data_IF_432953939911
#
_entry.id   IF_432953939911
#
_cell.length_a   1.000
_cell.length_b   1.000
_cell.length_c   1.000
_cell.angle_alpha   90.00
_cell.angle_beta   90.00
_cell.angle_gamma   90.00
#
_symmetry.space_group_name_H-M   'P 1'
#
loop_
_entity.id
_entity.type
_entity.pdbx_description
1 polymer ?
#
# COMPACT_ATOMS: atom_id res chain seq x y z
N UNK A 1 14.80 5.83 -0.75
CA UNK A 1 14.56 5.34 0.80
C UNK A 1 13.71 4.42 0.95
N UNK A 2 13.78 3.57 2.51
CA UNK A 2 12.70 2.60 2.08
C UNK A 2 11.34 3.18 3.82
N UNK A 3 10.52 3.11 2.73
CA UNK A 3 9.13 3.19 3.72
C UNK A 3 8.63 2.59 4.82
N UNK A 4 8.99 1.11 4.20
CA UNK A 4 8.43 0.27 5.01
C UNK A 4 8.49 -1.52 4.08
N UNK A 5 8.78 -2.24 5.12
CA UNK A 5 9.33 -4.09 5.07
C UNK A 5 8.66 -4.75 5.56
N UNK A 6 8.30 -5.53 4.76
CA UNK A 6 7.08 -6.68 4.68
C UNK A 6 8.26 -7.58 6.84
N UNK A 7 9.31 -7.46 6.52
CA UNK A 7 10.58 -8.01 7.36
C UNK A 7 10.20 -7.41 8.50
N UNK A 8 9.91 -6.04 8.66
CA UNK A 8 9.89 -5.44 10.04
C UNK A 8 8.46 -5.95 10.38
N UNK A 9 7.77 -6.24 9.91
CA UNK A 9 6.52 -6.75 10.45
C UNK A 9 5.75 -8.70 11.07
N UNK A 10 6.61 -8.93 10.56
CA UNK A 10 6.95 -10.73 10.49
C UNK A 10 8.17 -11.06 11.89
N UNK A 11 7.44 -11.63 12.89
CA UNK A 11 8.04 -12.66 13.92
C UNK A 11 7.52 -11.57 15.24
N UNK A 12 8.35 -12.16 16.47
CA UNK A 12 8.04 -11.57 17.99
C UNK A 12 6.88 -12.00 18.11
N UNK A 13 5.95 -10.59 18.07
CA UNK A 13 4.60 -10.46 18.44
C UNK A 13 3.33 -10.61 16.93
N UNK A 14 4.05 -11.29 16.00
CA UNK A 14 3.23 -11.86 14.97
C UNK A 14 2.25 -12.91 14.84
N UNK A 15 1.14 -12.32 14.59
CA UNK A 15 0.05 -13.36 14.90
C UNK A 15 0.60 -14.82 13.62
N UNK A 16 0.62 -15.87 14.53
CA UNK A 16 1.39 -17.00 14.88
C UNK A 16 0.33 -17.94 13.61
N UNK A 17 -0.61 -17.45 13.48
CA UNK A 17 -2.08 -18.67 12.61
C UNK A 17 -1.29 -17.97 11.40
N UNK A 18 -1.22 -16.68 11.12
CA UNK A 18 -1.10 -15.83 9.67
C UNK A 18 0.85 -16.54 8.94
N UNK A 19 0.50 -16.32 7.65
CA UNK A 19 1.76 -16.96 6.67
C UNK A 19 2.62 -15.32 6.53
N UNK A 20 3.44 -15.07 6.83
CA UNK A 20 4.66 -14.01 6.56
C UNK A 20 3.88 -12.71 5.68
N UNK A 21 3.95 -12.69 4.34
CA UNK A 21 2.96 -12.52 3.38
C UNK A 21 1.88 -11.23 3.64
N UNK A 22 1.41 -11.70 5.07
CA UNK A 22 0.68 -10.99 5.85
C UNK A 22 1.26 -9.28 6.65
N UNK A 23 2.25 -9.74 6.51
CA UNK A 23 2.88 -8.48 7.17
C UNK A 23 3.13 -7.37 5.99
N UNK A 24 3.00 -8.17 4.21
CA UNK A 24 2.92 -7.13 3.65
C UNK A 24 1.86 -6.56 2.79
N UNK A 25 0.55 -6.76 3.43
CA UNK A 25 -0.59 -6.59 3.34
C UNK A 25 -1.23 -5.07 2.89
N UNK A 26 -0.73 -4.50 3.98
CA UNK A 26 -1.38 -2.98 4.25
C UNK A 26 -0.04 -2.33 3.31
N UNK A 27 1.12 -2.35 3.25
CA UNK A 27 1.96 -1.99 2.08
C UNK A 27 1.37 -1.99 0.82
N UNK A 28 1.44 -3.19 0.64
CA UNK A 28 0.53 -3.42 -0.82
C UNK A 28 -0.72 -2.92 -1.30
N UNK A 29 -1.69 -2.85 -0.05
CA UNK A 29 -2.87 -1.82 -0.84
C UNK A 29 -2.77 -0.31 -0.68
N UNK A 30 -1.97 0.22 -0.70
CA UNK A 30 -1.16 1.73 -0.05
C UNK A 30 -0.70 1.77 -1.91
N UNK A 31 0.39 1.17 -1.79
CA UNK A 31 1.57 1.08 -2.90
C UNK A 31 0.48 0.74 -4.39
N UNK A 32 -0.30 -0.44 -4.46
CA UNK A 32 -1.25 -0.55 -5.47
C UNK A 32 -2.15 0.89 -5.63
N UNK A 33 -2.99 1.35 -4.52
CA UNK A 33 -3.49 2.66 -4.98
C UNK A 33 -2.77 3.39 -5.65
N UNK A 34 -1.72 4.00 -4.99
CA UNK A 34 -0.19 4.83 -5.86
C UNK A 34 0.05 4.54 -7.35
N UNK A 35 0.24 3.72 -7.03
CA UNK A 35 0.11 2.74 -8.81
C UNK A 35 -1.04 3.11 -9.79
N UNK A 36 -1.74 2.68 -9.20
CA UNK A 36 -3.46 2.90 -10.17
C UNK A 36 -3.82 4.37 -10.01
N UNK A 37 -3.26 5.14 -9.55
CA UNK A 37 -3.75 6.75 -9.39
C UNK A 37 -2.64 7.19 -10.35
N UNK A 38 -2.21 6.96 -10.91
CA UNK A 38 -0.34 7.67 -11.41
C UNK A 38 0.31 8.60 -10.63
N UNK A 39 0.56 7.75 -9.79
CA UNK A 39 1.59 8.59 -8.56
C UNK A 39 3.04 7.12 -8.78
N UNK A 40 3.18 6.04 -9.64
CA UNK A 40 3.92 5.31 -9.92
C UNK A 40 5.29 5.75 -10.29
N UNK A 41 6.26 5.50 -9.86
CA UNK A 41 7.80 6.01 -10.34
C UNK A 41 8.25 4.82 -11.58
N UNK A 42 9.39 5.57 -11.77
CA UNK A 42 10.02 5.20 -13.22
C UNK A 42 10.62 3.93 -13.72
N UNK A 43 10.72 3.10 -12.54
CA UNK A 43 10.21 1.54 -12.23
C UNK A 43 9.50 0.79 -12.63
N UNK A 44 8.26 1.60 -12.21
CA UNK A 44 7.02 0.85 -12.75
C UNK A 44 6.15 0.96 -13.86
N UNK A 45 6.43 2.56 -14.10
CA UNK A 45 6.50 2.79 -15.40
C UNK A 45 7.38 2.73 -17.04
N UNK A 46 8.31 2.56 -17.14
CA UNK A 46 9.22 2.35 -17.80
C UNK A 46 10.37 1.31 -17.81
N UNK A 47 10.26 0.68 -16.46
CA UNK A 47 11.57 -0.33 -16.63
C UNK A 47 10.59 -1.53 -16.46
N UNK A 48 9.43 -1.71 -15.73
CA UNK A 48 8.59 -2.72 -15.72
C UNK A 48 7.04 -2.02 -15.93
N UNK A 49 6.59 -1.73 -17.10
CA UNK A 49 5.08 -1.19 -17.34
C UNK A 49 4.03 -2.49 -17.89
N UNK A 50 4.75 -3.60 -18.05
CA UNK A 50 3.95 -5.14 -18.03
C UNK A 50 3.66 -5.35 -16.73
N UNK A 51 3.99 -5.63 -16.15
CA UNK A 51 4.16 -5.55 -14.24
C UNK A 51 3.04 -4.74 -13.76
N UNK A 52 2.94 -3.20 -14.09
CA UNK A 52 1.79 -2.13 -13.79
C UNK A 52 1.06 -2.63 -14.52
N UNK A 53 0.77 -3.15 -15.91
CA UNK A 53 -0.56 -3.13 -16.61
C UNK A 53 -1.37 -4.90 -16.12
N UNK A 54 -0.68 -5.79 -15.45
CA UNK A 54 -1.11 -6.93 -15.02
C UNK A 54 -1.77 -6.07 -13.40
N UNK A 55 -1.45 -5.21 -12.69
CA UNK A 55 -1.92 -4.84 -11.54
C UNK A 55 -3.65 -4.15 -11.97
N UNK A 56 -3.29 -3.21 -13.14
CA UNK A 56 -4.71 -2.34 -13.50
C UNK A 56 -5.37 -3.73 -14.39
N UNK A 57 -5.18 -4.82 -14.30
CA UNK A 57 -6.23 -6.14 -14.92
C UNK A 57 -6.78 -6.71 -13.79
N UNK A 58 -6.49 -6.57 -12.62
CA UNK A 58 -6.37 -7.39 -11.39
C UNK A 58 -6.80 -8.67 -11.10
N UNK A 59 -5.33 -9.71 -11.86
CA UNK A 59 -5.62 -10.90 -11.75
C UNK A 59 -4.67 -11.61 -10.70
N UNK A 60 -3.80 -10.84 -10.05
CA UNK A 60 -3.67 -10.57 -8.80
C UNK A 60 -4.11 -9.88 -8.03
N UNK A 61 -4.38 -10.57 -6.72
CA UNK A 61 -4.13 -10.05 -5.60
C UNK A 61 -3.20 -8.54 -4.72
N UNK A 62 -3.51 -7.39 -4.43
CA UNK A 62 -2.70 -6.57 -3.83
C UNK A 62 -1.48 -7.33 -3.67
N UNK A 63 -1.13 -8.09 -2.65
CA UNK A 63 -0.03 -8.47 -1.67
C UNK A 63 0.67 -9.60 -3.18
N UNK A 64 0.34 -10.49 -3.48
CA UNK A 64 0.55 -11.18 -4.42
C UNK A 64 0.86 -10.53 -5.45
N UNK A 65 0.67 -9.37 -6.39
CA UNK A 65 1.52 -8.39 -6.95
C UNK A 65 2.47 -8.06 -6.26
N UNK A 66 2.28 -7.13 -5.42
CA UNK A 66 3.51 -6.46 -4.58
C UNK A 66 4.79 -7.35 -4.12
N UNK A 67 4.52 -8.59 -3.67
CA UNK A 67 5.42 -9.57 -3.17
C UNK A 67 6.23 -9.81 -4.64
N UNK A 68 5.90 -9.99 -5.66
CA UNK A 68 6.47 -10.37 -6.95
C UNK A 68 7.03 -9.16 -8.16
N UNK A 69 6.71 -8.12 -7.50
CA UNK A 69 7.13 -6.62 -8.41
C UNK A 69 8.00 -5.94 -7.25
N UNK A 70 8.07 -6.17 -6.02
CA UNK A 70 8.57 -4.89 -5.31
C UNK A 70 9.37 -5.81 -4.07
N UNK A 71 9.46 -6.74 -4.44
CA UNK A 71 10.38 -7.67 -3.07
C UNK A 71 10.41 -7.31 -2.08
N UNK A 72 8.96 -7.06 -1.37
CA UNK A 72 8.37 -7.14 -0.27
C UNK A 72 8.43 -5.74 0.19
N UNK A 73 9.34 -4.80 -0.39
CA UNK A 73 9.59 -3.19 0.01
C UNK A 73 8.69 -2.52 -0.68
N UNK A 74 8.33 -1.23 0.61
CA UNK A 74 8.12 -0.44 -0.27
C UNK A 74 8.90 0.92 -0.12
N UNK A 75 9.29 1.15 -1.08
CA UNK A 75 10.63 2.08 -1.21
C UNK A 75 10.15 3.58 -2.31
N UNK A 76 11.16 4.51 -2.30
CA UNK A 76 10.94 5.56 -2.77
C UNK A 76 11.21 5.64 -4.24
N UNK A 77 11.56 4.28 -4.60
CA UNK A 77 11.43 4.10 -5.91
C UNK A 77 10.52 4.15 -7.00
N UNK A 78 9.41 3.20 -6.11
CA UNK A 78 7.98 2.86 -6.78
C UNK A 78 7.03 4.37 -6.65
N UNK A 79 7.40 5.09 -6.55
CA UNK A 79 6.64 6.19 -6.80
C UNK A 79 6.96 7.19 -6.99
N UNK A 80 6.71 8.24 -7.90
CA UNK A 80 7.04 9.92 -7.99
C UNK A 80 7.45 10.71 -7.30
N UNK A 81 7.43 11.75 -7.58
CA UNK A 81 7.58 12.62 -6.93
C UNK A 81 6.71 13.24 -5.93
N UNK A 82 5.61 13.39 -6.60
CA UNK A 82 4.30 13.67 -6.04
C UNK A 82 3.85 12.59 -5.08
N UNK A 83 3.66 11.56 -5.24
CA UNK A 83 3.36 10.23 -4.16
C UNK A 83 4.69 9.77 -3.11
N UNK A 84 5.70 10.01 -3.41
CA UNK A 84 6.78 10.41 -2.50
C UNK A 84 6.52 11.67 -1.49
N UNK A 85 5.75 12.43 -1.62
CA UNK A 85 5.56 13.06 -0.32
C UNK A 85 4.01 12.82 -0.25
N UNK A 86 3.14 12.55 -0.91
CA UNK A 86 1.61 12.17 -0.24
C UNK A 86 2.07 10.75 0.96
N UNK A 87 3.28 9.93 0.78
CA UNK A 87 3.45 8.95 1.52
C UNK A 87 4.17 9.58 2.28
N UNK A 88 5.33 10.35 2.74
CA UNK A 88 5.97 11.27 3.59
C UNK A 88 4.75 11.46 4.53
N UNK A 89 3.57 12.03 3.73
CA UNK A 89 2.90 13.03 4.75
C UNK A 89 1.90 12.39 5.49
N UNK A 90 1.36 10.96 4.76
CA UNK A 90 0.34 10.30 5.14
C UNK A 90 0.44 8.69 5.82
N UNK A 91 1.39 8.40 5.40
CA UNK A 91 2.16 7.07 5.54
C UNK A 91 3.26 7.10 6.42
N UNK A 92 4.24 7.74 6.67
CA UNK A 92 5.20 7.80 7.26
C UNK A 92 5.07 8.88 8.72
N UNK A 93 4.74 9.65 8.45
CA UNK A 93 4.45 10.74 9.35
C UNK A 93 4.28 9.97 10.45
N UNK A 94 4.72 10.57 11.37
CA UNK A 94 3.74 10.64 13.09
C UNK A 94 2.69 10.94 13.29
N UNK A 95 2.00 11.68 12.63
CA UNK A 95 0.75 11.94 12.78
C UNK A 95 -0.23 11.33 11.21
N UNK A 96 0.81 10.67 10.56
CA UNK A 96 0.39 9.67 9.55
C UNK A 96 -0.58 8.78 9.73
N UNK A 97 -2.03 8.96 8.72
CA UNK A 97 -3.82 8.73 9.30
C UNK A 97 -3.40 6.80 8.28
N UNK A 98 -2.39 6.48 7.55
CA UNK A 98 -2.68 5.72 7.03
C UNK A 98 -3.39 4.19 7.54
N UNK A 99 -2.85 4.01 8.70
CA UNK A 99 -2.89 2.56 9.95
C UNK A 99 -4.51 2.75 10.26
N UNK A 100 -4.75 3.92 10.60
CA UNK A 100 -6.05 4.25 11.36
C UNK A 100 -6.98 4.34 10.34
N UNK A 101 -7.17 4.85 9.13
CA UNK A 101 -7.96 4.64 7.84
C UNK A 101 -8.27 3.49 7.41
N UNK A 102 -7.19 2.31 7.31
CA UNK A 102 -7.03 1.10 7.32
C UNK A 102 -7.90 0.31 7.81
N UNK A 103 -7.51 0.31 9.02
CA UNK A 103 -8.29 -0.68 10.13
C UNK A 103 -9.82 -0.10 9.98
N UNK A 104 -9.92 1.15 10.15
CA UNK A 104 -11.29 1.92 10.41
C UNK A 104 -12.07 1.32 8.95
N UNK A 105 -11.69 0.97 7.93
CA UNK A 105 -11.76 0.98 6.38
C UNK A 105 -12.25 -0.15 5.98
N UNK A 106 -11.14 -1.42 6.40
CA UNK A 106 -11.36 -2.73 6.11
C UNK A 106 -10.94 -3.71 7.26
N UNK A 107 -10.77 -3.04 8.69
CA UNK A 107 -10.79 -3.80 10.06
C UNK A 107 -11.65 -4.63 10.60
N UNK A 108 -13.36 -4.20 10.13
CA UNK A 108 -13.97 -4.63 10.42
C UNK A 108 -14.07 -6.44 10.47
N UNK A 109 -14.26 -7.00 11.95
CA UNK A 109 -14.04 -8.49 12.21
C UNK A 109 -12.83 -8.70 11.58
N UNK A 110 -11.54 -8.24 11.77
CA UNK A 110 -10.52 -8.57 11.64
C UNK A 110 -9.64 -8.36 13.49
N UNK A 111 -8.81 -9.25 13.73
CA UNK A 111 -8.05 -9.30 15.28
C UNK A 111 -7.04 -8.05 15.12
N UNK A 112 -6.78 -8.05 13.80
CA UNK A 112 -5.32 -6.89 14.14
C UNK A 112 -5.48 -6.65 12.02
N UNK A 113 -4.59 -5.26 12.07
CA UNK A 113 -4.52 -5.50 10.48
C UNK A 113 -4.08 -6.52 9.92
N UNK A 114 -3.22 -7.06 10.30
CA UNK A 114 -2.42 -8.62 9.42
C UNK A 114 -3.64 -9.24 9.24
N UNK A 115 -4.81 -9.43 9.80
CA UNK A 115 -6.20 -10.18 9.35
C UNK A 115 -7.06 -9.99 8.65
N UNK A 116 -6.49 -8.67 8.11
CA UNK A 116 -7.30 -7.90 7.32
C UNK A 116 -7.13 -8.46 5.65
N UNK A 117 -8.44 -8.83 5.07
CA UNK A 117 -8.32 -10.09 3.82
C UNK A 117 -7.39 -9.05 2.88
N UNK A 118 -7.03 -9.53 1.82
CA UNK A 118 -5.93 -9.65 0.85
C UNK A 118 -6.59 -9.35 -0.29
N UNK A 119 -7.35 -8.77 -0.85
CA UNK A 119 -8.60 -8.74 -1.71
C UNK A 119 -8.79 -7.19 -2.58
N UNK A 120 -9.35 -7.65 -3.63
CA UNK A 120 -9.98 -6.26 -4.60
C UNK A 120 -11.23 -5.50 -3.64
N UNK A 121 -11.74 -6.25 -2.76
CA UNK A 121 -12.53 -5.74 -1.93
C UNK A 121 -12.29 -5.13 -1.09
N UNK A 122 -11.15 -5.53 -0.34
CA UNK A 122 -10.40 -4.68 0.53
C UNK A 122 -9.87 -3.20 0.08
N UNK A 123 -9.36 -3.56 -0.73
CA UNK A 123 -8.42 -2.16 -2.13
C UNK A 123 -9.75 -1.56 -1.85
N UNK A 124 -11.14 -2.04 -2.54
CA UNK A 124 -12.26 -1.03 -2.95
C UNK A 124 -12.49 -0.37 -1.86
N UNK A 125 -12.72 -0.65 -0.83
CA UNK A 125 -13.32 -0.18 0.37
C UNK A 125 -12.07 1.28 0.80
N UNK A 126 -10.86 0.50 0.78
CA UNK A 126 -9.92 1.45 1.21
C UNK A 126 -9.35 2.86 0.04
N UNK A 127 -9.33 2.40 -1.26
CA UNK A 127 -9.13 3.50 -2.56
C UNK A 127 -10.09 4.89 -2.33
N UNK A 128 -11.25 4.69 -1.69
CA UNK A 128 -12.17 6.05 -1.91
C UNK A 128 -11.73 6.91 -0.63
N UNK A 129 -10.97 6.26 0.16
CA UNK A 129 -10.45 7.07 1.83
C UNK A 129 -9.31 7.63 1.32
N UNK A 130 -8.24 6.84 0.79
CA UNK A 130 -6.64 7.34 0.00
C UNK A 130 -7.39 8.46 -0.75
N UNK A 131 -8.49 8.23 -1.63
CA UNK A 131 -8.57 9.42 -2.90
C UNK A 131 -8.73 10.89 -1.94
N UNK A 132 -9.88 10.45 -1.20
CA UNK A 132 -10.14 11.56 -0.16
C UNK A 132 -8.70 12.31 0.77
N UNK A 133 -7.83 11.40 1.29
CA UNK A 133 -7.17 12.01 1.78
C UNK A 133 -5.47 12.87 1.06
N UNK A 134 -5.57 12.04 -0.25
CA UNK A 134 -4.50 12.51 -1.30
C UNK A 134 -5.18 14.36 -1.42
N UNK A 135 -6.71 14.15 -1.84
CA UNK A 135 -7.17 15.35 -2.78
C UNK A 135 -7.36 16.37 -1.25
N UNK A 136 -7.54 16.42 0.03
CA UNK A 136 -7.08 17.01 1.02
C UNK A 136 -5.87 17.77 1.33
N UNK A 137 -4.85 16.52 1.24
CA UNK A 137 -3.58 17.04 1.38
C UNK A 137 -2.88 17.92 0.09
N UNK A 138 -3.21 17.44 -1.43
CA UNK A 138 -2.85 18.02 -2.35
C UNK A 138 -3.83 19.17 -2.50
N UNK A 139 -4.73 19.62 -1.42
CA UNK A 139 -5.46 21.49 -1.28
C UNK A 139 -4.24 22.09 -0.31
N UNK A 140 -3.78 21.39 0.27
CA UNK A 140 -2.63 22.30 1.21
C UNK A 140 -1.28 22.63 0.72
N UNK A 141 -0.78 21.18 0.29
CA UNK A 141 0.92 21.37 -0.26
C UNK A 141 0.85 20.85 -1.67
N UNK A 142 -0.09 20.69 -2.69
CA UNK A 142 -0.22 20.46 -4.29
C UNK A 142 0.37 21.61 -4.95
#
# INVERSE_FOLDING_TARGET
>A
MKYDDASWHYGGDFPKDLASEKGATHMAMFVSWCLLNNLAGSIHTEEFPEALGALKTRELSPTNWFIQNCDEKFTDEDLDVIGNKFAAYYYESEDGLFYEDYESAAGEGAKTLYHIEDSWITFDKLAPVLSKRFDEWSAIEG
#
